data_IF_117125077132
#
_entry.id   IF_117125077132
#
_cell.length_a   1.000
_cell.length_b   1.000
_cell.length_c   1.000
_cell.angle_alpha   90.00
_cell.angle_beta   90.00
_cell.angle_gamma   90.00
#
_symmetry.space_group_name_H-M   'P 1'
#
loop_
_entity.id
_entity.type
_entity.pdbx_description
1 polymer ?
#
# COMPACT_ATOMS: atom_id res chain seq x y z
N UNK A 1 -0.93 52.06 -44.11
CA UNK A 1 -1.61 50.91 -44.31
C UNK A 1 -0.77 50.10 -43.67
N UNK A 2 -0.59 49.56 -42.33
CA UNK A 2 -1.27 48.92 -41.24
C UNK A 2 -1.91 47.56 -41.50
N UNK A 3 -1.23 47.25 -41.18
CA UNK A 3 -1.82 45.98 -40.42
C UNK A 3 -0.38 45.13 -40.16
N UNK A 4 -0.04 45.01 -38.86
CA UNK A 4 0.44 43.83 -37.92
C UNK A 4 -0.21 42.69 -37.52
N UNK A 5 0.26 41.55 -38.02
CA UNK A 5 -0.40 40.67 -36.83
C UNK A 5 0.97 39.34 -36.65
N UNK A 6 0.82 39.20 -35.32
CA UNK A 6 1.36 38.72 -34.42
C UNK A 6 1.88 37.20 -34.13
N UNK A 7 2.72 36.52 -33.90
CA UNK A 7 3.73 35.79 -33.32
C UNK A 7 2.19 35.15 -32.31
N UNK A 8 2.67 33.45 -32.19
CA UNK A 8 2.23 32.69 -31.38
C UNK A 8 1.21 31.52 -31.86
N UNK A 9 1.83 30.32 -32.46
CA UNK A 9 1.51 29.17 -32.90
C UNK A 9 2.32 28.07 -32.15
N UNK A 10 3.22 28.41 -30.96
CA UNK A 10 4.22 27.57 -30.10
C UNK A 10 2.78 26.89 -29.85
N UNK A 11 2.40 25.88 -30.37
CA UNK A 11 0.77 24.76 -29.17
C UNK A 11 2.26 23.91 -29.15
N UNK A 12 3.07 24.20 -27.63
CA UNK A 12 3.42 23.38 -27.01
C UNK A 12 2.90 21.95 -27.03
N UNK A 13 3.53 20.92 -28.03
CA UNK A 13 3.84 19.75 -27.32
C UNK A 13 3.88 19.42 -26.22
N UNK A 14 3.35 19.87 -25.35
CA UNK A 14 3.84 19.28 -23.57
C UNK A 14 3.25 17.90 -23.75
N UNK A 15 4.49 16.97 -23.92
CA UNK A 15 4.85 15.57 -23.96
C UNK A 15 3.49 15.47 -22.42
N UNK A 16 2.30 14.46 -23.33
CA UNK A 16 2.01 13.69 -21.98
C UNK A 16 3.02 12.50 -21.42
N UNK A 17 3.26 13.18 -20.36
CA UNK A 17 3.86 12.95 -19.43
C UNK A 17 3.64 10.86 -18.86
N UNK A 18 3.72 10.11 -19.68
CA UNK A 18 3.36 8.90 -19.55
C UNK A 18 3.29 8.80 -17.98
N UNK A 19 1.88 8.07 -17.83
CA UNK A 19 2.28 7.00 -16.30
C UNK A 19 2.67 6.74 -15.88
N UNK A 20 3.61 6.66 -14.71
CA UNK A 20 4.71 6.49 -14.15
C UNK A 20 4.57 5.14 -13.19
N UNK A 21 4.99 4.06 -13.32
CA UNK A 21 5.48 2.84 -12.35
C UNK A 21 6.37 2.65 -11.50
N UNK A 22 6.11 3.34 -10.43
CA UNK A 22 6.83 3.67 -8.85
C UNK A 22 6.94 2.35 -8.09
N UNK A 23 7.86 1.31 -7.68
CA UNK A 23 8.08 0.42 -6.89
C UNK A 23 8.82 0.51 -5.74
N UNK A 24 8.00 0.29 -4.90
CA UNK A 24 8.30 0.71 -3.19
C UNK A 24 7.94 -0.52 -2.67
N UNK A 25 8.39 -1.04 -1.15
CA UNK A 25 8.81 -2.32 -0.18
C UNK A 25 8.95 -3.54 -0.45
N UNK A 26 10.51 -2.85 -1.32
CA UNK A 26 11.47 -3.58 -1.22
C UNK A 26 12.29 -3.99 -0.04
N UNK A 27 12.07 -5.37 0.22
CA UNK A 27 12.85 -6.17 1.22
C UNK A 27 14.18 -5.89 2.01
N UNK A 28 15.01 -5.47 0.40
CA UNK A 28 16.59 -5.36 0.98
C UNK A 28 16.40 -3.80 1.37
N UNK A 29 15.75 -3.09 1.04
CA UNK A 29 15.59 -1.59 1.15
C UNK A 29 15.10 -1.64 3.02
N UNK A 30 14.55 -2.40 3.51
CA UNK A 30 13.77 -2.32 4.95
C UNK A 30 15.00 -2.67 5.76
N UNK A 31 15.89 -3.61 5.59
CA UNK A 31 17.20 -4.06 6.25
C UNK A 31 17.86 -3.03 6.70
N UNK A 32 17.90 -1.80 5.75
CA UNK A 32 18.78 -0.82 5.78
C UNK A 32 17.90 0.69 6.93
N UNK A 33 16.41 0.01 6.69
CA UNK A 33 15.59 1.36 7.47
C UNK A 33 15.26 0.92 9.24
N UNK A 34 14.95 2.36 9.41
CA UNK A 34 14.60 2.42 11.16
C UNK A 34 13.22 1.26 11.95
N UNK A 35 14.01 0.73 12.52
CA UNK A 35 12.73 -0.48 12.56
C UNK A 35 11.53 0.26 13.76
N UNK A 36 10.73 -0.39 13.66
CA UNK A 36 9.68 0.14 14.80
C UNK A 36 9.44 -0.54 15.82
N UNK A 37 9.67 0.11 17.04
CA UNK A 37 9.65 -0.40 18.16
C UNK A 37 8.23 -0.78 18.60
N UNK A 38 7.84 -1.63 19.42
CA UNK A 38 6.23 -2.07 19.94
C UNK A 38 6.75 -2.29 21.50
N UNK A 39 5.63 -1.63 21.94
CA UNK A 39 5.17 -1.96 22.92
C UNK A 39 4.06 -2.83 23.49
N UNK A 40 3.86 -3.15 24.67
CA UNK A 40 2.56 -4.09 25.21
C UNK A 40 1.51 -2.82 25.58
N UNK A 41 0.08 -2.62 24.64
CA UNK A 41 -0.78 -1.98 25.45
C UNK A 41 -2.00 -2.89 25.51
N UNK A 42 -3.38 -2.54 25.35
CA UNK A 42 -4.35 -2.90 26.06
C UNK A 42 -5.53 -3.17 24.87
N UNK A 43 -6.37 -4.01 24.72
CA UNK A 43 -7.77 -4.60 24.07
C UNK A 43 -8.25 -3.25 24.07
N UNK A 44 -8.59 -2.44 25.10
CA UNK A 44 -9.66 -1.82 25.34
C UNK A 44 -8.77 -0.13 24.71
N UNK A 45 -7.25 0.32 24.95
CA UNK A 45 -6.84 1.11 23.68
C UNK A 45 -7.40 0.71 22.42
N UNK A 46 -7.07 -0.34 22.00
CA UNK A 46 -7.13 -0.17 20.45
C UNK A 46 -8.70 -0.28 20.24
N UNK A 47 -9.78 -1.06 21.03
CA UNK A 47 -11.51 -0.53 20.63
C UNK A 47 -11.91 0.56 20.56
N UNK A 48 -11.21 1.64 21.74
CA UNK A 48 -11.40 3.10 21.74
C UNK A 48 -11.15 3.56 20.22
N UNK A 49 -10.27 3.49 19.59
CA UNK A 49 -9.65 3.95 18.65
C UNK A 49 -10.74 3.75 17.61
N UNK A 50 -11.12 4.49 16.69
CA UNK A 50 -11.73 4.78 15.47
C UNK A 50 -11.59 3.87 14.15
N UNK A 51 -12.25 2.78 13.68
CA UNK A 51 -12.00 2.31 12.53
C UNK A 51 -11.58 3.26 11.93
N UNK A 52 -10.22 3.73 11.08
CA UNK A 52 -10.02 4.85 10.35
C UNK A 52 -10.67 4.27 8.41
N UNK A 53 -11.19 5.57 8.68
CA UNK A 53 -10.98 6.34 6.65
C UNK A 53 -10.86 5.12 5.79
N UNK A 54 -11.71 4.28 6.03
CA UNK A 54 -11.96 3.03 5.20
C UNK A 54 -11.84 3.11 3.83
N UNK A 55 -10.78 2.36 2.95
CA UNK A 55 -11.23 2.14 1.91
C UNK A 55 -12.67 2.22 1.19
N UNK A 56 -12.91 3.04 0.44
CA UNK A 56 -14.27 3.39 -0.20
C UNK A 56 -14.32 2.70 -1.57
N UNK A 57 -15.41 1.49 -1.12
CA UNK A 57 -15.49 -0.01 -1.64
C UNK A 57 -16.66 0.47 -2.88
N UNK A 58 -16.40 1.43 -4.01
CA UNK A 58 -17.52 2.10 -4.72
C UNK A 58 -16.86 0.99 -5.61
N UNK A 59 -19.08 0.64 -6.13
CA UNK A 59 -18.58 -0.14 -7.84
C UNK A 59 -17.82 0.66 -8.80
N UNK A 60 -16.62 -0.12 -9.22
CA UNK A 60 -16.22 0.34 -10.78
C UNK A 60 -17.02 -0.27 -11.51
N UNK A 61 -16.51 1.08 -13.01
CA UNK A 61 -17.66 0.82 -14.45
C UNK A 61 -16.63 -0.57 -15.03
N UNK A 62 -17.39 -1.48 -15.31
CA UNK A 62 -17.09 -2.49 -16.24
C UNK A 62 -17.34 -2.47 -17.65
N UNK A 63 -16.36 -2.47 -18.56
CA UNK A 63 -16.66 -2.17 -20.31
C UNK A 63 -15.41 -3.43 -20.74
N UNK A 64 -16.76 -3.99 -21.18
CA UNK A 64 -16.16 -5.34 -21.80
C UNK A 64 -15.06 -6.06 -20.92
N UNK A 65 -15.58 -6.54 -19.94
CA UNK A 65 -14.68 -7.36 -18.77
C UNK A 65 -13.56 -6.81 -18.49
N UNK A 66 -13.13 -5.76 -19.00
CA UNK A 66 -12.18 -4.58 -18.24
C UNK A 66 -12.91 -3.54 -17.44
N UNK A 67 -11.85 -3.75 -16.08
CA UNK A 67 -11.90 -2.95 -15.28
C UNK A 67 -11.74 -1.13 -15.87
N UNK A 68 -12.53 -0.44 -15.29
CA UNK A 68 -12.83 1.27 -15.99
C UNK A 68 -12.10 1.72 -14.76
N UNK A 69 -10.93 2.21 -14.49
CA UNK A 69 -10.60 3.14 -13.30
C UNK A 69 -10.69 4.82 -13.70
N UNK A 70 -11.22 5.42 -13.10
CA UNK A 70 -11.66 6.88 -13.25
C UNK A 70 -9.99 7.96 -12.90
N UNK A 71 -9.52 8.47 -13.64
CA UNK A 71 -8.20 9.39 -13.68
C UNK A 71 -8.04 10.29 -14.01
N UNK A 72 -6.81 11.45 -13.58
CA UNK A 72 -7.30 12.76 -14.36
C UNK A 72 -6.44 12.30 -15.45
N UNK A 73 -5.48 11.54 -16.35
CA UNK A 73 -5.96 11.13 -17.80
C UNK A 73 -7.01 10.26 -18.16
N UNK A 74 -8.05 10.48 -17.60
CA UNK A 74 -9.34 9.60 -18.28
C UNK A 74 -9.64 8.14 -17.67
N UNK A 75 -10.08 7.39 -18.62
CA UNK A 75 -10.15 6.02 -18.00
C UNK A 75 -9.60 5.20 -18.14
N UNK A 76 -8.77 4.32 -17.21
CA UNK A 76 -7.32 3.40 -17.46
C UNK A 76 -8.27 1.89 -17.35
N UNK A 77 -8.27 1.13 -18.26
CA UNK A 77 -9.16 0.10 -18.59
C UNK A 77 -8.30 -1.12 -18.39
N UNK A 78 -8.35 -2.16 -16.84
CA UNK A 78 -7.54 -3.39 -16.74
C UNK A 78 -8.02 -4.60 -17.13
N UNK A 79 -7.38 -5.37 -17.32
CA UNK A 79 -7.91 -6.70 -17.40
C UNK A 79 -8.87 -7.28 -16.52
N UNK A 80 -9.83 -7.57 -15.99
CA UNK A 80 -10.50 -8.27 -15.10
C UNK A 80 -9.62 -9.04 -14.33
N UNK A 81 -9.50 -9.49 -12.90
CA UNK A 81 -9.09 -10.58 -12.70
C UNK A 81 -10.20 -11.62 -11.83
N UNK A 82 -10.01 -12.66 -12.85
CA UNK A 82 -11.24 -13.76 -12.47
C UNK A 82 -11.45 -14.95 -11.71
N UNK A 83 -10.28 -15.11 -11.05
CA UNK A 83 -9.48 -16.18 -10.42
C UNK A 83 -9.61 -17.70 -11.33
N UNK A 84 -10.36 -17.71 -12.57
CA UNK A 84 -9.89 -18.65 -13.41
C UNK A 84 -8.37 -19.69 -13.54
N UNK A 85 -8.81 -21.50 -12.99
CA UNK A 85 -7.21 -21.81 -13.04
C UNK A 85 -6.94 -22.13 -14.23
N UNK A 86 -5.26 -22.51 -14.56
CA UNK A 86 -5.06 -22.82 -15.93
C UNK A 86 -4.83 -20.95 -16.45
N UNK A 87 -4.61 -20.03 -15.54
CA UNK A 87 -3.78 -18.84 -16.48
C UNK A 87 -2.27 -19.36 -16.74
N UNK A 88 -2.57 -19.27 -18.58
CA UNK A 88 -0.94 -19.36 -18.51
C UNK A 88 -0.06 -17.88 -18.63
N UNK A 89 1.50 -18.72 -19.18
CA UNK A 89 2.32 -17.89 -18.48
C UNK A 89 1.90 -16.15 -19.13
N UNK A 90 2.78 -15.00 -18.55
CA UNK A 90 2.12 -13.65 -19.15
C UNK A 90 0.78 -12.88 -18.94
N UNK A 91 0.00 -13.94 -18.51
CA UNK A 91 -1.40 -13.60 -18.09
C UNK A 91 -1.04 -12.40 -16.72
N UNK A 92 -1.69 -11.27 -16.92
CA UNK A 92 -1.63 -10.27 -16.20
C UNK A 92 -3.17 -9.78 -15.91
N UNK A 93 -3.67 -10.02 -14.59
CA UNK A 93 -5.20 -9.03 -14.31
C UNK A 93 -5.39 -8.32 -12.74
N UNK A 94 -6.55 -7.58 -12.74
CA UNK A 94 -6.80 -6.66 -12.01
C UNK A 94 -7.63 -6.87 -10.82
N UNK A 95 -7.68 -7.20 -9.30
CA UNK A 95 -8.95 -7.17 -8.53
C UNK A 95 -9.06 -5.51 -8.28
N UNK A 96 -9.99 -4.82 -8.04
CA UNK A 96 -10.43 -3.69 -7.58
C UNK A 96 -10.40 -3.87 -6.06
N UNK A 97 -9.48 -3.32 -5.10
CA UNK A 97 -9.73 -3.35 -3.44
C UNK A 97 -10.55 -2.17 -3.16
N UNK A 98 -10.79 -0.92 -3.83
CA UNK A 98 -11.64 0.68 -3.21
C UNK A 98 -10.71 1.62 -3.79
N UNK A 99 -11.33 2.73 -2.72
CA UNK A 99 -10.99 3.91 -3.14
C UNK A 99 -10.30 4.67 -1.91
N UNK A 100 -9.22 5.39 -1.77
CA UNK A 100 -8.97 6.35 -0.15
C UNK A 100 -9.29 7.78 -0.68
N UNK A 101 -9.86 8.34 0.02
CA UNK A 101 -10.40 9.85 -0.35
C UNK A 101 -9.35 10.69 0.14
N UNK A 102 -8.61 10.27 1.00
CA UNK A 102 -7.44 11.06 1.87
C UNK A 102 -6.39 11.18 0.68
N UNK A 103 -5.96 10.51 0.25
CA UNK A 103 -4.87 10.19 -0.67
C UNK A 103 -5.16 10.28 -2.29
N UNK A 104 -6.77 10.61 -2.38
CA UNK A 104 -6.62 10.42 -3.69
C UNK A 104 -6.65 9.24 -4.66
N UNK A 105 -6.59 8.02 -3.90
CA UNK A 105 -5.74 6.82 -4.82
C UNK A 105 -6.85 5.65 -4.53
N UNK A 106 -6.90 5.17 -6.06
CA UNK A 106 -7.16 3.83 -5.93
C UNK A 106 -6.72 2.28 -5.70
N UNK A 107 -6.37 1.97 -5.08
CA UNK A 107 -6.31 0.47 -4.49
C UNK A 107 -6.71 -0.57 -4.94
N UNK A 108 -5.99 -1.45 -5.84
CA UNK A 108 -5.76 -2.64 -6.57
C UNK A 108 -4.83 -3.71 -6.31
N UNK A 109 -5.15 -5.04 -6.53
CA UNK A 109 -4.08 -6.37 -6.40
C UNK A 109 -3.91 -6.37 -8.00
N UNK A 110 -2.59 -6.43 -8.30
CA UNK A 110 -2.06 -6.88 -9.70
C UNK A 110 -2.18 -8.49 -9.52
N UNK A 111 -2.26 -9.23 -10.34
CA UNK A 111 -2.42 -10.81 -10.41
C UNK A 111 -1.28 -10.81 -11.56
N UNK A 112 -0.25 -11.38 -11.42
CA UNK A 112 0.19 -11.73 -12.73
C UNK A 112 0.87 -13.72 -12.54
N UNK A 113 1.05 -13.92 -13.81
CA UNK A 113 1.45 -15.41 -13.68
C UNK A 113 2.64 -15.83 -14.94
N UNK A 114 4.12 -16.39 -14.02
CA UNK A 114 5.31 -15.90 -14.91
C UNK A 114 6.05 -16.76 -14.41
N UNK A 115 6.90 -18.23 -15.10
CA UNK A 115 6.92 -19.63 -15.14
C UNK A 115 6.28 -20.61 -14.16
N UNK A 116 4.66 -20.36 -14.40
CA UNK A 116 3.86 -20.99 -14.36
C UNK A 116 3.62 -21.09 -12.37
N UNK A 117 4.03 -19.70 -12.32
CA UNK A 117 4.30 -19.73 -10.69
C UNK A 117 3.34 -17.92 -10.55
N UNK A 118 2.08 -17.98 -10.07
CA UNK A 118 0.98 -16.93 -9.68
C UNK A 118 2.07 -15.91 -8.93
N UNK A 119 1.90 -14.76 -9.23
CA UNK A 119 2.54 -13.48 -7.81
C UNK A 119 1.29 -12.58 -7.72
N UNK A 120 1.20 -11.59 -7.28
CA UNK A 120 0.36 -10.68 -6.64
C UNK A 120 1.14 -9.62 -6.21
N UNK A 121 1.10 -8.03 -6.56
CA UNK A 121 1.27 -7.09 -6.35
C UNK A 121 -0.01 -6.13 -4.99
N UNK A 122 0.05 -5.42 -4.44
CA UNK A 122 -0.81 -4.54 -4.11
C UNK A 122 -0.42 -3.02 -5.01
N UNK A 123 -0.82 -2.17 -5.77
CA UNK A 123 -0.74 -1.24 -6.38
C UNK A 123 -2.12 -0.33 -6.00
N UNK A 124 -1.47 0.95 -5.69
CA UNK A 124 -2.13 2.29 -5.86
C UNK A 124 -1.53 3.21 -6.83
N UNK A 125 -3.10 3.91 -7.18
CA UNK A 125 -3.12 4.49 -8.65
C UNK A 125 -3.41 6.06 -8.17
N UNK A 126 -3.03 7.09 -8.44
CA UNK A 126 -2.98 8.53 -8.33
C UNK A 126 -4.50 8.80 -9.05
N UNK A 127 -5.66 9.21 -8.64
CA UNK A 127 -6.63 9.65 -9.29
C UNK A 127 -6.57 10.95 -10.25
N UNK A 128 -5.41 11.53 -10.23
CA UNK A 128 -5.29 13.38 -9.87
C UNK A 128 -4.07 12.37 -11.64
N UNK A 129 -2.74 12.03 -11.44
CA UNK A 129 -1.74 11.80 -12.62
C UNK A 129 -1.39 10.58 -13.01
N UNK A 130 -2.51 9.92 -12.62
CA UNK A 130 -2.85 8.30 -13.00
C UNK A 130 -1.11 7.55 -12.74
N UNK A 131 -0.53 7.89 -11.73
CA UNK A 131 0.69 7.25 -11.40
C UNK A 131 0.44 6.07 -10.82
N UNK A 132 1.24 5.09 -11.03
CA UNK A 132 1.12 3.87 -9.49
C UNK A 132 2.46 3.57 -8.88
N UNK A 133 1.73 3.16 -8.03
CA UNK A 133 2.36 2.90 -7.26
C UNK A 133 2.85 1.34 -6.48
N UNK A 134 3.34 0.25 -6.92
CA UNK A 134 3.49 -0.90 -6.92
C UNK A 134 4.13 -1.38 -5.33
N UNK A 135 3.51 -1.41 -4.44
CA UNK A 135 3.67 -2.23 -2.85
C UNK A 135 4.41 -3.52 -3.14
N UNK A 136 5.24 -3.88 -3.65
CA UNK A 136 6.28 -5.18 -3.59
C UNK A 136 5.96 -6.08 -2.57
N UNK A 137 5.89 -7.04 -2.61
CA UNK A 137 5.28 -8.05 -1.50
C UNK A 137 6.86 -8.38 -1.42
N UNK A 138 7.02 -8.56 0.16
CA UNK A 138 7.95 -9.30 0.52
C UNK A 138 8.07 -11.03 0.73
N UNK A 139 6.72 -11.93 0.09
CA UNK A 139 6.61 -12.86 0.13
C UNK A 139 6.29 -13.44 -1.25
N UNK A 140 5.06 -14.51 -1.04
CA UNK A 140 4.64 -15.24 -2.31
C UNK A 140 3.20 -14.53 -2.78
N UNK A 141 2.85 -13.78 -1.82
CA UNK A 141 1.34 -13.19 -1.98
C UNK A 141 1.56 -11.35 -1.52
N UNK A 142 0.25 -10.87 -2.48
CA UNK A 142 0.34 -9.53 -1.58
C UNK A 142 0.43 -8.88 -0.67
N UNK A 143 0.78 -8.25 -0.17
CA UNK A 143 0.73 -7.22 0.98
C UNK A 143 -1.22 -6.78 1.32
N UNK A 144 -1.08 -6.96 2.51
CA UNK A 144 -2.42 -6.29 2.87
C UNK A 144 -3.25 -4.88 2.81
N UNK A 145 -3.88 -4.21 2.17
CA UNK A 145 -4.59 -3.07 2.17
C UNK A 145 -4.14 -1.82 3.36
N UNK A 146 -2.90 -0.97 2.66
CA UNK A 146 -2.78 0.12 3.65
C UNK A 146 -3.57 1.08 4.10
N UNK A 147 -3.39 1.10 5.32
CA UNK A 147 -3.81 2.05 6.26
C UNK A 147 -3.89 3.19 6.59
N UNK A 148 -3.72 4.12 6.19
CA UNK A 148 -3.21 5.29 6.06
C UNK A 148 -3.89 5.92 7.38
N UNK A 149 -2.44 6.83 7.93
CA UNK A 149 -2.83 7.95 8.91
C UNK A 149 -3.44 8.69 9.43
N UNK A 150 -4.72 9.34 10.64
CA UNK A 150 -5.62 10.18 9.80
C UNK A 150 -5.06 11.34 9.31
N UNK A 151 -3.89 11.81 9.44
CA UNK A 151 -2.96 13.32 8.23
C UNK A 151 -3.37 12.69 7.07
N UNK A 152 -2.91 11.27 6.61
CA UNK A 152 -2.91 11.42 5.53
C UNK A 152 -1.04 11.04 5.10
N UNK A 153 -0.32 11.34 5.89
CA UNK A 153 1.58 11.53 5.92
C UNK A 153 1.86 10.08 5.94
N UNK A 154 0.99 8.91 6.39
CA UNK A 154 1.40 7.35 6.32
C UNK A 154 0.57 6.56 6.09
N UNK A 155 1.60 5.14 5.43
CA UNK A 155 0.66 4.08 4.96
C UNK A 155 1.10 2.85 5.89
N UNK A 156 0.54 2.49 6.89
CA UNK A 156 1.09 0.96 7.47
C UNK A 156 0.57 -0.27 6.87
N UNK A 157 0.94 -0.80 6.37
CA UNK A 157 0.52 -2.49 5.88
C UNK A 157 1.70 -3.58 6.90
N UNK A 158 1.40 -4.50 6.07
CA UNK A 158 1.50 -6.10 6.60
C UNK A 158 1.59 -7.05 5.91
N UNK A 159 2.27 -7.97 5.95
CA UNK A 159 2.07 -9.18 5.35
C UNK A 159 1.99 -10.55 6.58
N UNK A 160 1.51 -11.21 6.78
CA UNK A 160 1.68 -12.24 7.03
C UNK A 160 1.52 -13.74 6.21
N UNK A 161 3.21 -14.11 6.73
CA UNK A 161 3.67 -15.44 5.64
C UNK A 161 3.00 -16.64 5.96
N UNK A 162 1.89 -17.02 4.55
CA UNK A 162 1.59 -18.10 4.75
C UNK A 162 1.87 -19.61 5.29
N UNK A 163 3.27 -19.61 4.80
CA UNK A 163 4.37 -20.54 5.03
C UNK A 163 4.56 -20.70 6.87
N UNK A 164 5.06 -19.66 7.40
CA UNK A 164 5.33 -19.13 8.64
C UNK A 164 4.60 -18.60 9.49
N UNK A 165 4.21 -19.51 10.52
CA UNK A 165 3.06 -19.24 11.49
C UNK A 165 3.49 -18.36 12.71
N UNK A 166 2.88 -17.60 12.91
CA UNK A 166 3.16 -17.14 13.89
C UNK A 166 3.97 -15.93 13.37
N UNK A 167 4.48 -15.53 11.76
CA UNK A 167 5.26 -14.59 11.80
C UNK A 167 4.41 -13.33 10.95
N UNK A 168 5.22 -12.25 10.78
CA UNK A 168 4.20 -10.89 10.25
C UNK A 168 5.67 -9.98 9.44
N UNK A 169 5.51 -9.29 9.06
CA UNK A 169 6.37 -7.80 9.10
C UNK A 169 5.17 -7.19 8.72
N UNK A 170 5.63 -5.65 9.38
CA UNK A 170 4.73 -4.38 9.30
C UNK A 170 5.35 -3.55 8.24
N UNK A 171 5.19 -2.85 7.01
CA UNK A 171 5.76 -1.53 6.32
C UNK A 171 5.52 -0.55 6.91
N UNK A 172 5.92 0.56 6.36
CA UNK A 172 5.63 2.00 6.82
C UNK A 172 5.77 2.98 5.81
N UNK A 173 5.15 3.73 4.62
CA UNK A 173 5.52 4.12 3.95
C UNK A 173 5.26 5.74 4.49
N UNK A 174 6.10 6.70 3.95
CA UNK A 174 5.56 8.18 3.73
C UNK A 174 5.25 8.79 2.78
N UNK A 175 4.37 9.26 2.97
CA UNK A 175 3.70 9.74 2.13
C UNK A 175 4.11 11.55 1.86
N UNK A 176 4.53 11.97 0.75
CA UNK A 176 4.87 13.71 0.79
C UNK A 176 3.88 14.11 0.53
N UNK A 177 4.08 15.62 1.16
CA UNK A 177 2.39 16.20 0.45
C UNK A 177 2.69 16.83 -0.95
N UNK A 178 1.72 16.77 -1.68
CA UNK A 178 1.93 17.22 -3.03
C UNK A 178 2.24 18.46 -3.56
N UNK A 179 3.18 19.17 -2.88
CA UNK A 179 3.95 20.49 -3.33
C UNK A 179 5.06 20.04 -3.75
N UNK A 180 5.47 18.92 -3.85
CA UNK A 180 7.28 18.88 -4.04
C UNK A 180 7.22 18.44 -5.51
N UNK A 181 7.83 19.16 -6.61
CA UNK A 181 7.90 18.69 -8.08
C UNK A 181 8.97 17.53 -8.18
N UNK A 182 9.55 16.74 -6.89
CA UNK A 182 10.85 16.05 -7.04
C UNK A 182 9.81 14.75 -6.73
N UNK A 183 10.40 13.55 -7.22
CA UNK A 183 10.61 12.23 -7.39
C UNK A 183 9.82 11.57 -6.64
N UNK A 184 8.39 10.93 -6.50
CA UNK A 184 8.23 9.61 -5.23
C UNK A 184 7.16 10.08 -4.35
N UNK A 185 6.12 10.23 -4.44
CA UNK A 185 4.85 10.69 -3.71
C UNK A 185 4.69 9.53 -2.27
N UNK A 186 5.29 8.69 -2.80
CA UNK A 186 5.51 7.38 -1.91
C UNK A 186 6.77 6.60 -1.41
N UNK A 187 7.06 6.67 -0.28
CA UNK A 187 8.50 6.15 -0.17
C UNK A 187 8.64 5.35 1.20
N UNK A 188 9.29 4.34 1.35
CA UNK A 188 9.11 3.11 2.44
C UNK A 188 9.96 4.11 3.80
N UNK A 189 9.51 4.37 4.77
CA UNK A 189 10.08 4.81 6.24
C UNK A 189 10.37 3.82 7.37
N UNK A 190 9.66 2.73 7.41
CA UNK A 190 9.59 2.10 8.76
C UNK A 190 9.40 0.51 8.67
N UNK A 191 10.24 -0.54 9.67
CA UNK A 191 9.70 -1.67 9.34
C UNK A 191 9.67 -2.47 10.86
N UNK A 192 9.28 -3.46 10.68
CA UNK A 192 9.29 -4.61 11.75
C UNK A 192 9.02 -5.94 10.78
N UNK A 193 9.71 -6.56 11.36
CA UNK A 193 9.39 -8.32 11.26
C UNK A 193 9.66 -9.01 12.91
N UNK A 194 8.33 -10.04 12.45
CA UNK A 194 8.74 -10.72 14.11
C UNK A 194 8.21 -12.63 13.14
N UNK A 195 8.63 -13.36 14.30
CA UNK A 195 8.67 -14.69 14.00
C UNK A 195 7.63 -15.40 15.12
N UNK A 196 7.05 -14.39 15.85
CA UNK A 196 6.28 -14.56 16.93
C UNK A 196 4.69 -14.42 17.35
N UNK A 197 4.29 -13.68 16.36
CA UNK A 197 2.80 -13.53 16.09
C UNK A 197 2.64 -13.23 14.40
N UNK A 198 1.18 -12.94 14.07
CA UNK A 198 0.63 -12.92 13.08
C UNK A 198 -0.21 -11.21 13.46
N UNK A 199 -0.53 -10.40 12.34
CA UNK A 199 -0.77 -9.28 12.71
C UNK A 199 -2.65 -9.48 12.07
N UNK A 200 -3.86 -9.75 13.02
CA UNK A 200 -5.19 -9.44 12.49
C UNK A 200 -5.75 -7.70 12.12
N UNK A 201 -5.23 -6.93 12.61
CA UNK A 201 -5.40 -5.98 12.24
C UNK A 201 -4.29 -4.05 12.59
N UNK A 202 -4.68 -3.03 12.09
CA UNK A 202 -4.32 -1.89 12.68
C UNK A 202 -5.32 -0.73 12.65
N UNK A 203 -4.56 -0.09 13.75
CA UNK A 203 -5.41 1.31 14.24
C UNK A 203 -4.76 2.09 14.79
N UNK A 204 -4.65 3.50 13.68
CA UNK A 204 -3.77 4.57 13.99
C UNK A 204 -4.38 4.92 15.57
N UNK A 205 -3.58 5.31 16.50
CA UNK A 205 -3.57 6.07 17.80
C UNK A 205 -3.70 7.42 17.23
N UNK A 206 -2.98 8.01 16.60
CA UNK A 206 -2.65 9.24 16.13
C UNK A 206 -1.82 9.43 14.70
N UNK A 207 -1.59 10.56 14.50
CA UNK A 207 -0.61 10.72 13.11
C UNK A 207 0.62 10.11 13.23
N UNK A 208 1.30 9.75 14.42
CA UNK A 208 2.51 9.50 14.42
C UNK A 208 2.72 7.80 14.98
N UNK A 209 1.67 7.37 15.46
CA UNK A 209 1.36 6.00 16.07
C UNK A 209 -0.14 5.15 15.90
N UNK A 210 0.16 3.93 15.73
CA UNK A 210 -0.74 2.73 15.45
C UNK A 210 -0.75 1.49 16.63
N UNK A 211 -1.25 1.03 16.79
CA UNK A 211 -1.54 -0.01 18.03
C UNK A 211 -1.84 -1.05 16.46
N UNK A 212 -1.27 -2.10 16.77
CA UNK A 212 -1.58 -3.79 16.22
C UNK A 212 -2.57 -4.58 16.95
N UNK A 213 -3.47 -4.72 16.54
CA UNK A 213 -3.55 -5.92 17.07
C UNK A 213 -3.07 -7.57 16.53
N UNK A 214 -2.15 -8.45 17.11
CA UNK A 214 -1.56 -9.35 16.66
C UNK A 214 -2.15 -10.92 17.49
N UNK A 215 -1.98 -11.60 16.68
CA UNK A 215 -2.45 -13.38 17.34
C UNK A 215 -0.94 -14.29 16.93
N UNK A 216 -1.63 -14.99 17.94
CA UNK A 216 -0.73 -16.49 17.74
C UNK A 216 -2.18 -17.35 17.35
N UNK A 217 -1.11 -18.44 17.01
CA UNK A 217 -1.93 -19.83 17.09
C UNK A 217 -1.37 -20.78 17.47
N UNK A 218 -2.14 -21.70 18.48
CA UNK A 218 -1.62 -22.76 19.17
C UNK A 218 -2.64 -23.75 18.67
N UNK A 219 -1.61 -24.95 17.94
CA UNK A 219 -2.65 -26.16 17.98
C UNK A 219 -2.43 -27.81 19.10
N UNK A 220 -3.02 -27.66 19.51
CA UNK A 220 -3.40 -28.71 20.55
C UNK A 220 -4.22 -30.18 19.72
N UNK A 221 -3.71 -31.13 19.37
CA UNK A 221 -4.06 -31.86 18.69
C UNK A 221 -4.85 -31.25 16.88
N UNK A 222 -6.18 -31.33 17.09
CA UNK A 222 -7.41 -31.28 16.21
C UNK A 222 -7.55 -29.16 16.33
N UNK A 223 -7.00 -28.83 17.96
CA UNK A 223 -7.97 -27.87 17.74
C UNK A 223 -7.06 -26.65 17.68
N UNK A 224 -7.20 -25.69 16.76
CA UNK A 224 -6.82 -24.58 16.52
C UNK A 224 -7.19 -23.39 17.11
N UNK A 225 -6.02 -22.61 18.11
CA UNK A 225 -6.83 -21.68 19.04
C UNK A 225 -6.30 -20.43 18.49
N UNK A 226 -6.68 -19.81 18.21
CA UNK A 226 -6.47 -17.93 18.30
C UNK A 226 -6.26 -17.44 19.76
N UNK A 227 -4.73 -16.76 20.28
CA UNK A 227 -4.77 -15.71 21.33
C UNK A 227 -4.42 -14.34 20.66
N UNK A 228 -4.87 -13.32 21.62
CA UNK A 228 -4.75 -11.83 20.97
C UNK A 228 -3.74 -11.34 21.76
N UNK A 229 -2.89 -9.95 21.62
CA UNK A 229 -2.08 -9.05 21.78
C UNK A 229 -2.34 -7.93 21.07
N UNK A 230 -1.99 -7.13 21.59
CA UNK A 230 -2.32 -5.54 21.47
C UNK A 230 -0.55 -5.20 21.99
N UNK A 231 -0.18 -4.41 20.55
CA UNK A 231 1.05 -3.74 20.52
C UNK A 231 0.69 -1.87 20.17
N UNK A 232 1.47 -1.25 20.64
CA UNK A 232 1.50 0.00 19.97
C UNK A 232 2.91 0.58 19.52
N UNK A 233 2.94 0.74 18.57
CA UNK A 233 4.16 1.32 17.75
C UNK A 233 4.36 2.47 17.51
N UNK A 234 5.17 3.48 17.74
CA UNK A 234 5.70 4.73 17.72
C UNK A 234 6.72 5.04 16.08
N UNK A 235 6.30 6.36 15.14
CA UNK A 235 6.64 6.42 14.26
C UNK A 235 7.96 7.91 14.49
N UNK A 236 8.82 7.51 15.50
CA UNK A 236 9.71 8.87 16.28
C UNK A 236 10.59 9.33 14.99
N UNK A 237 10.48 10.46 14.65
CA UNK A 237 11.57 11.17 13.52
C UNK A 237 13.26 11.24 14.27
N UNK A 238 13.31 11.04 15.34
CA UNK A 238 14.02 12.12 16.22
C UNK A 238 14.99 10.96 17.52
N UNK A 239 15.00 9.93 16.73
CA UNK A 239 16.22 9.21 17.62
C UNK A 239 17.20 8.24 17.30
N UNK A 240 17.81 8.50 16.00
CA UNK A 240 18.79 8.43 15.50
C UNK A 240 19.57 8.76 14.74
N UNK A 241 19.68 10.03 15.27
CA UNK A 241 20.85 10.99 15.00
C UNK A 241 21.47 11.63 16.09
N UNK A 242 21.86 10.64 17.22
CA UNK A 242 22.97 11.00 18.11
C UNK A 242 24.07 10.21 18.27
N UNK A 243 23.97 9.28 17.15
CA UNK A 243 25.39 8.12 16.96
C UNK A 243 26.80 8.95 16.40
N UNK A 244 27.29 10.56 17.10
CA UNK A 244 28.44 10.77 16.49
C UNK A 244 29.12 9.74 17.61
N UNK A 245 30.20 8.88 17.22
CA UNK A 245 31.54 9.26 17.49
C UNK A 245 32.61 10.16 16.88
#
# INVERSE_FOLDING_TARGET
MRLIFIFLLSIGTAYGQGSREIKVGYADRYDSLPKIHFEATSKESFDRLPQQGQLIHKAIAMDKGMLAIPSGKGRLRLKKYNGSPGQGDGFRGWKYAGYFPLLKMHALFSHSVSEHIGFSDLVLIDSITADRYSIVSIGDDAVEVPIPSPDGRFLAYYYNPIYERNSSFIGVLAVDAKDSHTKGHISELMSFQTKDWGVENIRWAGSSSFIVKAYTVEIAGQSRTRKYAYYLGRLDPANDKTGRN
#
